data_IF_690077238844
#
_entry.id   IF_690077238844
#
_cell.length_a   1.000
_cell.length_b   1.000
_cell.length_c   1.000
_cell.angle_alpha   90.00
_cell.angle_beta   90.00
_cell.angle_gamma   90.00
#
_symmetry.space_group_name_H-M   'P 1'
#
loop_
_entity.id
_entity.type
_entity.pdbx_description
1 polymer ?
#
# COMPACT_ATOMS: atom_id res chain seq x y z
N UNK A 1 54.30 -43.39 -31.27
CA UNK A 1 55.30 -42.05 -32.48
C UNK A 1 54.86 -42.20 -33.74
N UNK A 2 53.78 -41.42 -33.84
CA UNK A 2 52.90 -40.87 -35.15
C UNK A 2 52.56 -39.38 -34.84
N UNK A 3 52.66 -38.68 -36.20
CA UNK A 3 52.85 -37.30 -35.88
C UNK A 3 51.96 -36.73 -36.96
N UNK A 4 50.38 -36.33 -36.57
CA UNK A 4 50.12 -34.76 -37.46
C UNK A 4 49.41 -35.09 -39.03
N UNK A 5 48.38 -34.86 -39.53
CA UNK A 5 47.26 -33.96 -39.79
C UNK A 5 46.16 -33.53 -39.59
N UNK A 6 45.86 -32.40 -39.34
CA UNK A 6 44.74 -31.95 -38.96
C UNK A 6 43.48 -32.35 -40.22
N UNK A 7 41.98 -31.46 -39.89
CA UNK A 7 40.97 -31.75 -40.67
C UNK A 7 39.37 -31.24 -40.31
N UNK A 8 39.50 -30.00 -40.35
CA UNK A 8 38.25 -29.15 -40.26
C UNK A 8 37.03 -29.79 -40.02
N UNK A 9 36.25 -29.45 -39.31
CA UNK A 9 34.66 -29.57 -38.63
C UNK A 9 33.75 -28.54 -39.99
N UNK A 10 32.63 -28.89 -40.46
CA UNK A 10 31.57 -28.00 -40.75
C UNK A 10 30.83 -27.57 -39.96
N UNK A 11 30.15 -25.99 -40.13
CA UNK A 11 29.06 -25.56 -39.40
C UNK A 11 28.49 -24.27 -40.29
N UNK A 12 27.72 -24.43 -41.07
CA UNK A 12 27.17 -23.17 -41.46
C UNK A 12 25.87 -23.63 -41.83
N UNK A 13 24.89 -23.18 -40.84
CA UNK A 13 23.32 -23.17 -41.04
C UNK A 13 22.41 -22.73 -40.44
N UNK A 14 23.31 -22.02 -39.41
CA UNK A 14 22.02 -20.96 -37.90
C UNK A 14 22.11 -19.67 -38.68
N UNK A 15 22.53 -19.17 -39.56
CA UNK A 15 22.67 -17.42 -39.88
C UNK A 15 21.72 -16.93 -40.47
N UNK A 16 20.61 -17.93 -41.36
CA UNK A 16 19.55 -17.30 -42.09
C UNK A 16 18.10 -17.80 -41.42
N UNK A 17 18.14 -17.71 -40.52
CA UNK A 17 17.03 -17.97 -39.82
C UNK A 17 16.78 -16.87 -38.95
N UNK A 18 17.97 -15.60 -38.15
CA UNK A 18 17.89 -15.19 -37.16
C UNK A 18 17.27 -13.64 -38.04
N UNK A 19 18.14 -13.63 -39.53
CA UNK A 19 17.56 -12.36 -39.58
C UNK A 19 16.00 -12.23 -40.05
N UNK A 20 15.69 -12.91 -40.37
CA UNK A 20 13.87 -12.91 -41.06
C UNK A 20 13.19 -12.98 -39.67
N UNK A 21 13.68 -12.50 -38.58
CA UNK A 21 12.97 -12.10 -36.99
C UNK A 21 12.87 -11.14 -37.02
N UNK A 22 14.59 -10.50 -36.97
CA UNK A 22 14.48 -9.17 -36.91
C UNK A 22 14.31 -7.97 -37.80
N UNK A 23 13.55 -8.31 -38.61
CA UNK A 23 12.84 -8.08 -39.92
C UNK A 23 11.71 -8.33 -39.56
N UNK A 24 10.70 -8.77 -38.84
CA UNK A 24 9.64 -8.74 -38.61
C UNK A 24 9.27 -8.14 -36.95
N UNK A 25 10.31 -8.04 -36.32
CA UNK A 25 10.40 -7.09 -35.14
C UNK A 25 10.61 -5.51 -35.03
N UNK A 26 10.85 -5.32 -36.74
CA UNK A 26 11.24 -3.94 -37.09
C UNK A 26 9.94 -3.08 -37.58
N UNK A 27 9.22 -3.92 -37.88
CA UNK A 27 8.13 -3.55 -38.49
C UNK A 27 6.97 -3.32 -37.36
N UNK A 28 6.73 -3.85 -35.95
CA UNK A 28 6.25 -3.95 -34.94
C UNK A 28 6.80 -2.29 -33.72
N UNK A 29 7.60 -2.39 -34.35
CA UNK A 29 8.70 -1.12 -33.47
C UNK A 29 8.25 0.34 -33.74
N UNK A 30 7.71 0.37 -34.90
CA UNK A 30 7.48 2.02 -35.79
C UNK A 30 6.41 2.65 -34.87
N UNK A 31 6.09 2.77 -34.13
CA UNK A 31 4.88 3.99 -33.54
C UNK A 31 5.27 3.83 -32.13
N UNK A 32 6.53 3.35 -31.70
CA UNK A 32 6.75 3.33 -30.32
C UNK A 32 8.10 4.23 -30.14
N UNK A 33 8.63 4.75 -30.86
CA UNK A 33 9.75 5.40 -30.78
C UNK A 33 9.25 7.03 -31.11
N UNK A 34 7.96 7.49 -31.47
CA UNK A 34 8.09 9.05 -30.87
C UNK A 34 7.78 9.03 -29.66
N UNK A 35 7.38 8.36 -28.42
CA UNK A 35 7.08 8.82 -26.87
C UNK A 35 8.65 9.25 -26.25
N UNK A 36 9.01 8.80 -26.31
CA UNK A 36 10.71 8.91 -26.31
C UNK A 36 11.46 9.76 -26.46
N UNK A 37 11.20 10.52 -27.86
CA UNK A 37 11.98 11.55 -28.33
C UNK A 37 11.12 13.00 -27.23
N UNK A 38 10.20 12.40 -26.95
CA UNK A 38 9.08 13.78 -26.58
C UNK A 38 9.72 14.43 -25.05
N UNK A 39 10.49 12.86 -23.97
CA UNK A 39 10.77 13.18 -22.71
C UNK A 39 12.18 13.79 -22.80
N UNK A 40 13.11 13.55 -23.91
CA UNK A 40 14.48 14.40 -24.18
C UNK A 40 14.36 15.61 -24.59
N UNK A 41 13.65 16.17 -25.31
CA UNK A 41 13.49 17.50 -25.51
C UNK A 41 12.86 18.79 -25.10
N UNK A 42 12.13 18.36 -23.42
CA UNK A 42 11.84 19.40 -23.06
C UNK A 42 10.66 20.26 -23.36
N UNK A 43 9.74 20.00 -24.17
CA UNK A 43 9.06 20.72 -24.85
C UNK A 43 8.30 20.81 -23.42
N UNK A 44 7.92 22.15 -22.93
CA UNK A 44 6.82 22.60 -21.83
C UNK A 44 6.15 22.85 -22.58
N UNK A 45 4.67 22.28 -21.74
CA UNK A 45 3.67 22.71 -22.17
C UNK A 45 3.04 23.73 -21.27
N UNK A 46 2.85 24.64 -21.79
CA UNK A 46 2.37 25.76 -20.98
C UNK A 46 1.20 25.56 -20.10
N UNK A 47 1.17 25.86 -18.54
CA UNK A 47 -0.71 25.79 -17.50
C UNK A 47 -0.86 26.74 -18.25
N UNK A 48 -2.42 26.72 -19.30
CA UNK A 48 -2.85 28.00 -19.32
C UNK A 48 -3.70 28.38 -17.68
N UNK A 49 -4.09 29.62 -17.61
CA UNK A 49 -4.26 30.32 -16.65
C UNK A 49 -5.83 30.09 -16.39
N UNK A 50 -6.33 29.88 -15.11
CA UNK A 50 -7.81 29.61 -14.60
C UNK A 50 -8.55 31.06 -15.22
N UNK A 51 -10.12 30.11 -15.34
CA UNK A 51 -10.95 31.12 -15.20
C UNK A 51 -12.06 30.40 -14.38
N UNK A 52 -12.68 30.91 -13.25
CA UNK A 52 -13.65 31.14 -12.56
C UNK A 52 -14.95 30.97 -13.33
N UNK A 53 -15.65 29.61 -13.24
CA UNK A 53 -17.09 30.21 -13.08
C UNK A 53 -18.14 28.68 -13.33
N UNK A 54 -18.86 28.42 -12.35
CA UNK A 54 -20.24 27.82 -12.46
C UNK A 54 -20.07 26.21 -11.80
N UNK A 55 -21.11 26.32 -10.74
CA UNK A 55 -21.69 24.55 -10.65
C UNK A 55 -21.48 23.59 -11.92
N UNK A 56 -20.62 22.20 -11.22
CA UNK A 56 -20.99 21.11 -11.96
C UNK A 56 -20.55 19.96 -11.04
N UNK A 57 -21.32 18.94 -11.47
CA UNK A 57 -21.03 17.47 -10.53
C UNK A 57 -19.85 17.39 -10.76
N UNK A 58 -19.49 15.90 -9.82
CA UNK A 58 -17.95 15.20 -10.04
C UNK A 58 -17.88 15.46 -11.42
N UNK A 59 -16.68 15.61 -11.74
CA UNK A 59 -15.92 15.38 -13.21
C UNK A 59 -15.51 14.17 -13.00
N UNK A 60 -16.03 13.58 -14.32
CA UNK A 60 -15.12 12.02 -14.86
C UNK A 60 -13.88 12.20 -14.76
N UNK A 61 -13.59 11.09 -13.62
CA UNK A 61 -11.86 11.30 -13.40
C UNK A 61 -11.25 10.93 -14.78
N UNK A 62 -10.23 11.35 -14.81
CA UNK A 62 -9.21 10.64 -16.03
C UNK A 62 -9.09 9.15 -15.83
N UNK A 63 -9.07 8.61 -17.03
CA UNK A 63 -8.67 7.15 -17.50
C UNK A 63 -7.26 6.58 -17.13
N UNK A 64 -7.38 5.86 -16.06
CA UNK A 64 -5.92 5.42 -15.82
C UNK A 64 -6.36 4.32 -16.34
N UNK A 65 -5.13 3.45 -16.84
CA UNK A 65 -4.90 2.26 -17.74
C UNK A 65 -4.92 1.58 -17.03
N UNK A 66 -4.26 1.73 -15.40
CA UNK A 66 -3.71 0.44 -14.36
C UNK A 66 -5.05 0.04 -13.65
N UNK A 67 -6.43 0.87 -13.82
CA UNK A 67 -7.48 0.59 -12.90
C UNK A 67 -7.92 -0.90 -13.30
N UNK A 68 -8.01 -1.17 -14.75
CA UNK A 68 -8.96 -2.89 -14.40
C UNK A 68 -7.80 -3.64 -13.84
N UNK A 69 -6.60 -3.48 -13.40
CA UNK A 69 -5.78 -4.19 -12.77
C UNK A 69 -6.08 -4.13 -11.32
N UNK A 70 -6.73 -2.95 -10.63
CA UNK A 70 -7.10 -2.60 -9.34
C UNK A 70 -8.46 -3.73 -8.74
N UNK A 71 -8.91 -3.64 -9.60
CA UNK A 71 -10.38 -4.36 -8.99
C UNK A 71 -9.83 -6.17 -9.04
N UNK A 72 -8.90 -6.68 -9.54
CA UNK A 72 -8.69 -7.80 -9.30
C UNK A 72 -7.96 -8.69 -8.07
N UNK A 73 -7.07 -7.17 -7.17
CA UNK A 73 -6.98 -7.84 -6.25
C UNK A 73 -7.30 -7.55 -4.94
N UNK A 74 -8.45 -7.21 -5.05
CA UNK A 74 -9.74 -7.25 -3.69
C UNK A 74 -9.52 -8.83 -2.93
N UNK A 75 -8.72 -9.46 -3.35
CA UNK A 75 -8.93 -11.02 -2.62
C UNK A 75 -7.80 -10.96 -1.64
N UNK A 76 -6.42 -10.42 -1.57
CA UNK A 76 -5.18 -10.88 -0.66
C UNK A 76 -5.50 -10.02 0.62
N UNK A 77 -6.29 -9.52 0.92
CA UNK A 77 -5.76 -8.71 2.72
C UNK A 77 -6.23 -9.75 3.27
N UNK A 78 -4.85 -10.88 4.01
CA UNK A 78 -4.72 -11.67 4.65
C UNK A 78 -4.34 -11.00 5.96
N UNK A 79 -4.77 -11.24 7.30
CA UNK A 79 -4.41 -10.97 8.73
C UNK A 79 -3.83 -12.33 8.93
N UNK A 80 -2.39 -12.21 9.71
CA UNK A 80 -1.48 -13.34 9.26
C UNK A 80 -2.02 -14.31 10.26
N UNK A 81 -2.20 -15.56 10.52
CA UNK A 81 -2.46 -16.70 11.49
C UNK A 81 -0.83 -17.58 11.75
N UNK A 82 -1.41 -17.92 12.90
CA UNK A 82 -0.10 -18.83 13.32
C UNK A 82 0.64 -19.54 12.52
N UNK A 83 -0.21 -20.51 11.67
CA UNK A 83 0.16 -21.17 10.18
C UNK A 83 1.26 -20.15 9.36
N UNK A 84 0.39 -19.30 9.16
CA UNK A 84 1.07 -18.41 8.19
C UNK A 84 2.66 -17.57 8.53
N UNK A 85 2.52 -17.26 9.90
CA UNK A 85 3.74 -17.14 11.17
C UNK A 85 4.83 -18.42 10.66
N UNK A 86 4.15 -19.54 10.55
CA UNK A 86 5.28 -20.93 10.65
C UNK A 86 5.56 -21.16 9.18
N UNK A 87 4.56 -20.55 8.24
CA UNK A 87 5.10 -20.48 6.86
C UNK A 87 6.11 -19.75 6.50
N UNK A 88 5.92 -18.18 7.08
CA UNK A 88 7.18 -17.24 6.59
C UNK A 88 8.41 -17.57 7.36
N UNK A 89 8.87 -17.87 8.65
CA UNK A 89 9.49 -18.86 9.25
C UNK A 89 10.17 -19.56 8.32
N UNK A 90 9.16 -20.71 7.56
CA UNK A 90 10.13 -22.14 6.92
C UNK A 90 11.24 -21.29 6.17
N UNK A 91 12.38 -22.63 6.22
CA UNK A 91 13.41 -22.25 5.38
C UNK A 91 13.13 -22.49 3.93
N UNK A 92 11.92 -23.47 3.44
CA UNK A 92 11.72 -23.12 2.41
C UNK A 92 10.87 -21.63 1.41
N UNK A 93 10.83 -21.20 2.30
CA UNK A 93 10.42 -19.78 1.95
C UNK A 93 11.30 -18.85 0.79
N UNK A 94 12.43 -19.15 0.19
CA UNK A 94 13.34 -18.92 -0.30
C UNK A 94 12.52 -19.44 -1.96
N UNK A 95 12.54 -20.83 -1.70
CA UNK A 95 12.17 -21.33 -3.01
C UNK A 95 10.91 -21.26 -3.40
N UNK A 96 10.02 -21.07 -2.70
CA UNK A 96 8.76 -20.62 -2.88
C UNK A 96 8.36 -18.96 -3.38
N UNK A 97 8.74 -18.37 -2.78
CA UNK A 97 9.09 -16.90 -3.22
C UNK A 97 9.44 -17.11 -4.76
N UNK A 98 11.02 -17.69 -5.16
CA UNK A 98 11.53 -17.74 -6.10
C UNK A 98 10.73 -18.45 -7.18
N UNK A 99 9.85 -18.94 -6.90
CA UNK A 99 8.90 -20.35 -8.02
C UNK A 99 7.58 -19.28 -8.37
N UNK A 100 7.34 -17.96 -7.01
CA UNK A 100 6.13 -17.36 -6.90
C UNK A 100 6.22 -15.89 -7.99
N UNK A 101 7.66 -15.62 -8.36
CA UNK A 101 7.93 -14.34 -8.90
C UNK A 101 7.32 -14.06 -9.75
N UNK A 102 7.29 -15.26 -10.89
CA UNK A 102 6.60 -14.88 -11.87
C UNK A 102 4.59 -14.04 -11.78
N UNK A 103 4.33 -14.35 -10.62
CA UNK A 103 3.26 -14.19 -10.17
C UNK A 103 2.90 -12.90 -9.61
N UNK A 104 3.84 -12.16 -9.01
CA UNK A 104 4.15 -10.97 -8.60
C UNK A 104 3.56 -9.84 -9.33
N UNK A 105 2.55 -9.11 -8.54
CA UNK A 105 2.13 -8.01 -9.11
C UNK A 105 3.55 -6.62 -9.34
N UNK A 106 4.64 -6.79 -8.35
CA UNK A 106 5.77 -5.81 -8.51
C UNK A 106 6.77 -6.51 -9.43
N UNK A 107 6.63 -7.60 -9.86
CA UNK A 107 7.45 -8.15 -10.38
C UNK A 107 6.48 -8.05 -12.17
N UNK A 108 5.68 -7.67 -12.30
CA UNK A 108 4.88 -7.26 -13.20
C UNK A 108 4.91 -5.86 -13.74
N UNK A 109 4.90 -4.84 -12.89
CA UNK A 109 4.93 -3.69 -13.00
C UNK A 109 6.35 -3.12 -13.34
N UNK A 110 7.52 -4.03 -13.25
CA UNK A 110 8.92 -3.80 -13.75
C UNK A 110 8.78 -4.17 -15.15
N UNK A 111 7.96 -4.68 -15.80
CA UNK A 111 8.50 -5.37 -17.14
C UNK A 111 8.64 -4.11 -17.97
N UNK A 112 7.59 -3.45 -18.24
CA UNK A 112 7.63 -2.26 -19.29
C UNK A 112 8.84 -1.40 -18.81
N UNK A 113 9.22 -0.76 -17.63
CA UNK A 113 10.46 -0.04 -18.07
C UNK A 113 11.95 -0.89 -17.51
N UNK A 114 11.88 -2.16 -17.38
CA UNK A 114 13.10 -3.02 -17.74
C UNK A 114 13.10 -3.92 -19.03
N UNK A 115 12.17 -4.10 -19.19
CA UNK A 115 12.29 -4.29 -21.20
C UNK A 115 12.91 -3.01 -21.98
N UNK A 116 11.89 -1.93 -21.80
CA UNK A 116 12.56 -0.85 -22.64
C UNK A 116 13.80 -0.49 -22.36
N UNK A 117 15.03 -0.30 -21.07
CA UNK A 117 16.02 -0.48 -20.85
C UNK A 117 16.94 -1.29 -21.71
N UNK A 118 16.92 -2.65 -21.22
CA UNK A 118 16.88 -3.39 -21.69
C UNK A 118 17.21 -3.86 -23.50
N UNK A 119 16.45 -3.60 -23.98
CA UNK A 119 16.24 -2.96 -25.34
C UNK A 119 17.12 -2.17 -25.54
N UNK A 120 17.61 -0.57 -24.81
CA UNK A 120 18.66 0.45 -25.56
C UNK A 120 19.92 -0.40 -25.20
N UNK A 121 19.76 -1.15 -24.16
CA UNK A 121 21.14 -1.84 -24.06
C UNK A 121 21.76 -2.93 -24.83
N UNK A 122 20.52 -3.80 -25.63
CA UNK A 122 20.99 -4.36 -26.43
C UNK A 122 21.51 -3.64 -27.95
N UNK A 123 20.21 -2.87 -27.91
CA UNK A 123 21.05 -1.90 -29.34
C UNK A 123 21.63 -1.46 -29.39
N UNK A 124 22.71 -0.56 -28.12
CA UNK A 124 23.46 -0.15 -28.19
C UNK A 124 24.79 -1.37 -28.15
N UNK A 125 24.88 -2.36 -28.15
CA UNK A 125 25.78 -3.99 -28.03
C UNK A 125 25.50 -3.87 -29.69
N UNK A 126 24.91 -4.09 -29.88
CA UNK A 126 24.46 -4.03 -31.44
C UNK A 126 25.13 -3.53 -32.50
N UNK A 127 24.98 -1.62 -31.78
CA UNK A 127 25.43 -0.84 -32.67
C UNK A 127 27.27 -1.12 -32.38
N UNK A 128 27.75 -1.14 -31.15
CA UNK A 128 29.35 -1.06 -31.68
C UNK A 128 29.98 -2.58 -31.80
N UNK A 129 29.53 -3.71 -31.76
CA UNK A 129 29.54 -4.94 -32.10
C UNK A 129 29.51 -4.64 -34.31
N UNK A 130 28.81 -3.61 -34.77
CA UNK A 130 28.68 -3.51 -35.82
C UNK A 130 29.93 -2.51 -36.06
N UNK A 131 30.17 -1.76 -35.67
CA UNK A 131 31.57 -0.93 -35.99
C UNK A 131 32.87 -2.13 -35.73
N UNK A 132 33.09 -2.54 -34.53
CA UNK A 132 33.76 -3.67 -34.50
C UNK A 132 34.13 -4.76 -35.47
N UNK A 133 33.47 -5.31 -36.55
CA UNK A 133 32.85 -6.17 -37.44
C UNK A 133 32.98 -5.50 -38.82
N UNK A 134 33.57 -4.26 -38.35
CA UNK A 134 33.57 -3.45 -39.71
C UNK A 134 32.50 -3.41 -40.69
N UNK A 135 31.00 -3.95 -40.29
CA UNK A 135 29.59 -3.85 -41.00
C UNK A 135 29.24 -2.39 -40.81
N UNK A 136 29.78 -1.43 -40.39
CA UNK A 136 29.33 0.21 -40.16
C UNK A 136 30.91 0.88 -40.74
N UNK A 137 30.66 1.93 -41.07
CA UNK A 137 31.61 2.95 -42.12
C UNK A 137 32.55 3.47 -40.65
N UNK A 138 34.06 3.76 -40.76
CA UNK A 138 34.92 3.74 -39.74
C UNK A 138 34.74 5.11 -38.90
N UNK A 139 33.84 6.02 -39.89
CA UNK A 139 33.72 7.62 -39.14
C UNK A 139 32.73 7.26 -38.04
N UNK A 140 31.81 6.32 -37.86
CA UNK A 140 31.29 6.60 -36.70
C UNK A 140 32.08 6.20 -35.21
N UNK A 141 31.82 6.52 -34.58
CA UNK A 141 32.35 6.31 -33.13
C UNK A 141 31.98 5.38 -32.23
N UNK A 142 32.68 4.36 -31.84
CA UNK A 142 32.64 3.63 -31.04
C UNK A 142 31.98 4.42 -29.50
N UNK A 143 30.48 3.59 -29.19
CA UNK A 143 29.46 4.61 -28.01
C UNK A 143 30.17 3.45 -26.45
N UNK A 144 30.68 4.32 -26.29
CA UNK A 144 31.67 3.81 -24.84
C UNK A 144 31.81 5.00 -23.94
N UNK A 145 32.31 5.15 -22.76
CA UNK A 145 32.23 6.22 -21.50
C UNK A 145 32.87 5.49 -19.77
N UNK A 146 33.98 6.63 -20.05
CA UNK A 146 34.12 6.06 -18.63
C UNK A 146 32.81 5.59 -17.50
N UNK A 147 33.61 4.28 -16.88
CA UNK A 147 32.87 3.94 -15.54
C UNK A 147 32.94 4.54 -14.29
N UNK A 148 34.01 5.37 -14.19
CA UNK A 148 34.32 6.49 -12.90
C UNK A 148 33.28 7.32 -12.20
N UNK A 149 32.40 7.87 -13.75
CA UNK A 149 30.80 8.71 -12.82
C UNK A 149 30.05 7.66 -12.63
N UNK A 150 29.63 6.38 -13.01
CA UNK A 150 28.42 5.38 -12.22
C UNK A 150 29.12 4.93 -10.93
N UNK A 151 30.72 5.01 -10.85
CA UNK A 151 30.97 4.39 -9.82
C UNK A 151 30.77 5.33 -8.21
N UNK A 152 30.87 6.69 -8.87
CA UNK A 152 31.12 8.08 -7.71
C UNK A 152 29.23 8.10 -7.78
N UNK A 153 27.99 8.02 -8.46
CA UNK A 153 27.23 8.01 -8.55
C UNK A 153 26.05 7.04 -7.80
N UNK A 154 26.64 5.84 -7.57
CA UNK A 154 26.05 4.72 -7.21
C UNK A 154 25.28 5.04 -5.95
N UNK A 155 26.32 5.37 -4.77
CA UNK A 155 26.14 5.02 -3.87
C UNK A 155 25.38 6.38 -3.75
N UNK A 156 24.71 7.74 -3.99
CA UNK A 156 23.77 8.79 -4.15
C UNK A 156 22.43 8.15 -4.42
N UNK A 157 22.91 7.23 -5.65
CA UNK A 157 21.42 7.13 -6.10
C UNK A 157 20.76 5.56 -4.73
N UNK A 158 21.76 4.52 -4.46
CA UNK A 158 21.42 3.71 -3.36
C UNK A 158 21.12 4.23 -2.18
N UNK A 159 21.50 5.57 -1.86
CA UNK A 159 21.03 6.36 -0.37
C UNK A 159 18.96 7.27 -0.64
N UNK A 160 19.67 7.96 -1.74
CA UNK A 160 17.97 7.91 -2.46
C UNK A 160 16.95 7.13 -2.30
N UNK A 161 17.15 5.93 -2.67
CA UNK A 161 16.14 4.70 -2.91
C UNK A 161 15.94 4.53 -1.19
N UNK A 162 17.14 4.21 -0.12
CA UNK A 162 16.82 4.18 1.20
C UNK A 162 16.01 4.78 1.74
N UNK A 163 16.17 6.83 1.66
CA UNK A 163 15.81 7.64 2.01
C UNK A 163 13.63 6.97 1.70
N UNK A 164 13.45 6.95 0.30
CA UNK A 164 12.35 7.01 -0.19
C UNK A 164 12.10 5.92 0.65
N UNK A 165 12.60 4.50 0.32
CA UNK A 165 11.65 3.71 1.16
C UNK A 165 11.12 3.66 2.21
N UNK A 166 12.57 4.53 3.20
CA UNK A 166 12.42 4.88 4.71
C UNK A 166 11.02 5.65 4.85
N UNK A 167 10.97 6.64 4.11
CA UNK A 167 9.85 7.42 4.23
C UNK A 167 8.62 6.80 3.97
N UNK A 168 8.42 6.19 2.98
CA UNK A 168 7.15 5.11 2.62
C UNK A 168 7.04 4.01 4.10
N UNK A 169 7.51 3.69 4.43
CA UNK A 169 7.47 2.82 5.55
C UNK A 169 6.94 3.40 7.04
N UNK A 170 7.36 4.91 7.24
CA UNK A 170 7.33 5.81 7.97
C UNK A 170 5.22 5.73 8.25
N UNK A 171 4.82 6.52 6.89
CA UNK A 171 3.75 6.42 7.05
C UNK A 171 2.76 4.97 6.73
N UNK A 172 3.18 4.00 6.05
CA UNK A 172 3.10 2.54 6.69
C UNK A 172 2.36 2.33 8.07
N UNK A 173 3.36 2.53 8.84
CA UNK A 173 3.21 2.00 10.39
C UNK A 173 2.80 3.40 11.08
N UNK A 174 2.68 4.81 10.59
CA UNK A 174 1.48 5.48 11.02
C UNK A 174 0.08 4.95 10.74
N UNK A 175 -0.16 4.83 9.53
CA UNK A 175 -1.43 4.05 9.18
C UNK A 175 -1.84 2.67 9.80
N UNK A 176 -0.94 1.81 10.35
CA UNK A 176 -1.08 0.69 11.34
C UNK A 176 -1.58 1.23 12.40
N UNK A 177 -0.70 1.89 12.86
CA UNK A 177 -0.90 2.65 14.57
C UNK A 177 -2.48 2.97 14.46
N UNK A 178 -3.07 4.25 13.50
CA UNK A 178 -4.19 4.79 13.83
C UNK A 178 -5.30 3.75 13.49
N UNK A 179 -5.15 2.49 12.91
CA UNK A 179 -6.12 1.17 12.81
C UNK A 179 -6.26 0.46 14.06
N UNK A 180 -4.89 0.16 14.73
CA UNK A 180 -4.64 -0.49 15.89
C UNK A 180 -5.54 0.16 17.18
N UNK A 181 -5.08 1.50 17.17
CA UNK A 181 -5.22 2.88 17.79
C UNK A 181 -7.28 2.15 18.15
N UNK A 182 -7.70 2.61 16.86
CA UNK A 182 -8.92 2.73 16.85
C UNK A 182 -9.72 0.88 17.28
N UNK A 183 -9.01 -0.08 17.02
CA UNK A 183 -9.56 -1.27 17.84
C UNK A 183 -9.37 -1.44 19.15
N UNK A 184 -8.31 -0.28 19.93
CA UNK A 184 -8.23 -0.34 21.09
C UNK A 184 -9.28 0.80 22.05
N UNK A 185 -9.50 1.79 21.14
CA UNK A 185 -10.55 2.75 21.75
C UNK A 185 -12.08 2.03 21.68
N UNK A 186 -12.06 1.48 19.98
CA UNK A 186 -13.97 0.96 20.69
C UNK A 186 -13.70 -0.02 21.57
N UNK A 187 -12.70 -1.13 21.61
CA UNK A 187 -12.98 -1.88 22.77
C UNK A 187 -13.15 -0.77 24.52
N UNK A 188 -12.26 0.05 24.57
CA UNK A 188 -12.47 1.20 25.71
C UNK A 188 -13.91 1.29 25.60
N UNK A 189 -14.40 2.28 24.82
CA UNK A 189 -15.85 2.71 25.13
C UNK A 189 -16.90 1.63 25.08
N UNK A 190 -16.37 0.42 24.09
CA UNK A 190 -17.68 -0.73 24.75
C UNK A 190 -17.75 -0.94 26.13
N UNK A 191 -16.41 -1.45 27.07
CA UNK A 191 -16.25 -1.85 28.32
C UNK A 191 -16.62 -0.78 29.38
N UNK A 192 -16.33 1.13 28.66
CA UNK A 192 -16.90 1.73 29.90
C UNK A 192 -18.61 1.59 29.55
N UNK A 193 -18.87 1.70 28.40
CA UNK A 193 -20.33 1.96 28.21
C UNK A 193 -21.29 0.96 29.02
N UNK A 194 -20.84 -0.34 28.95
CA UNK A 194 -21.18 -1.22 29.50
C UNK A 194 -21.43 -1.18 31.16
N UNK A 195 -20.17 -0.77 31.64
CA UNK A 195 -19.72 -0.87 32.89
C UNK A 195 -20.48 0.48 33.72
N UNK A 196 -20.70 1.66 33.24
CA UNK A 196 -20.41 3.23 33.63
C UNK A 196 -22.00 3.29 33.42
N UNK A 197 -22.76 2.91 32.36
CA UNK A 197 -23.92 3.37 31.74
C UNK A 197 -25.21 2.59 32.62
N UNK A 198 -25.14 2.33 33.22
CA UNK A 198 -25.76 1.03 34.31
C UNK A 198 -27.64 1.51 33.99
N UNK A 199 -27.91 3.26 34.19
CA UNK A 199 -28.97 3.49 34.36
C UNK A 199 -29.88 2.80 33.60
N UNK A 200 -31.40 2.05 33.51
CA UNK A 200 -32.43 1.51 32.77
C UNK A 200 -32.81 2.27 32.02
N UNK A 201 -32.64 4.24 32.02
CA UNK A 201 -32.94 4.56 30.99
C UNK A 201 -32.19 4.74 29.86
N UNK A 202 -30.98 4.33 29.50
CA UNK A 202 -29.90 4.29 28.90
C UNK A 202 -29.75 3.42 28.54
N UNK A 203 -30.06 1.87 28.80
CA UNK A 203 -29.53 0.68 28.16
C UNK A 203 -30.14 0.66 26.60
N UNK A 204 -30.82 1.32 25.89
CA UNK A 204 -30.95 1.87 24.60
C UNK A 204 -29.68 2.75 23.64
N UNK A 205 -29.62 4.08 24.48
CA UNK A 205 -28.32 4.48 24.71
C UNK A 205 -26.75 3.98 24.40
N UNK A 206 -26.88 2.81 24.79
CA UNK A 206 -25.90 2.43 25.19
C UNK A 206 -25.61 1.05 23.75
N UNK A 207 -26.74 0.50 23.56
CA UNK A 207 -26.69 -0.35 22.38
C UNK A 207 -26.29 0.79 21.05
N UNK A 208 -27.03 1.83 21.49
CA UNK A 208 -26.61 2.76 20.02
C UNK A 208 -25.33 3.06 19.97
N UNK A 209 -24.86 3.67 21.18
CA UNK A 209 -23.20 3.74 20.83
C UNK A 209 -22.11 2.94 20.77
N UNK A 210 -22.83 1.50 21.14
CA UNK A 210 -21.69 0.51 20.87
C UNK A 210 -21.86 -0.18 19.29
N UNK A 211 -22.69 0.15 18.96
CA UNK A 211 -23.11 -0.05 17.38
C UNK A 211 -22.59 1.29 16.49
N UNK A 212 -22.71 2.33 16.97
CA UNK A 212 -21.89 3.25 16.01
C UNK A 212 -20.24 3.65 16.54
N UNK A 213 -19.64 3.18 17.32
CA UNK A 213 -18.86 2.57 17.73
C UNK A 213 -18.19 1.72 16.39
N UNK A 214 -19.11 0.57 15.98
CA UNK A 214 -18.39 -0.45 14.68
C UNK A 214 -18.52 0.84 13.56
N UNK A 215 -19.92 1.08 13.44
CA UNK A 215 -20.01 1.78 12.42
C UNK A 215 -19.09 2.81 11.69
N UNK A 216 -18.78 3.35 13.07
CA UNK A 216 -17.33 4.93 12.78
C UNK A 216 -16.38 4.36 11.73
N UNK A 217 -15.60 2.65 12.44
CA UNK A 217 -14.68 1.82 11.57
C UNK A 217 -15.35 1.51 10.72
N UNK A 218 -16.10 0.99 9.65
CA UNK A 218 -17.06 1.02 8.60
C UNK A 218 -16.81 2.52 7.77
N UNK A 219 -17.16 3.11 8.27
CA UNK A 219 -17.39 4.12 7.60
C UNK A 219 -15.79 5.38 7.16
N UNK A 220 -15.05 4.82 8.13
CA UNK A 220 -13.56 5.23 7.98
C UNK A 220 -12.76 4.00 7.18
N UNK A 221 -13.13 3.26 6.69
CA UNK A 221 -12.82 2.20 5.58
C UNK A 221 -13.06 2.84 4.51
N UNK A 222 -14.36 3.36 4.29
CA UNK A 222 -15.13 3.46 2.92
C UNK A 222 -14.43 4.71 3.04
N UNK A 223 -14.34 6.10 4.00
CA UNK A 223 -13.78 6.65 3.73
C UNK A 223 -12.60 6.96 2.82
N UNK A 224 -11.61 5.66 3.10
CA UNK A 224 -10.10 6.05 3.08
C UNK A 224 -10.20 4.87 1.76
N UNK A 225 -10.72 3.97 1.39
CA UNK A 225 -10.88 3.03 -0.20
C UNK A 225 -11.86 2.80 -0.27
N UNK A 226 -11.64 2.74 -1.73
CA UNK A 226 -13.04 2.79 -3.40
C UNK A 226 -13.36 1.54 -3.18
N UNK A 227 -14.53 1.32 -3.80
CA UNK A 227 -15.25 0.13 -3.82
C UNK A 227 -15.88 -0.44 -2.45
N UNK A 228 -17.00 -1.22 -2.83
CA UNK A 228 -17.92 -1.72 -2.03
C UNK A 228 -19.10 -0.53 -1.72
N UNK A 229 -20.25 -1.34 -1.27
CA UNK A 229 -20.83 -0.28 -0.63
C UNK A 229 -21.26 0.01 0.89
N UNK A 230 -21.53 1.27 1.33
CA UNK A 230 -21.38 1.64 2.80
C UNK A 230 -22.89 1.01 2.94
N UNK A 231 -23.95 0.99 2.44
CA UNK A 231 -25.33 0.67 3.05
C UNK A 231 -24.93 -0.94 3.01
N UNK A 232 -24.46 -1.62 2.21
CA UNK A 232 -24.85 -3.14 2.47
C UNK A 232 -24.00 -3.39 3.75
N UNK A 233 -22.70 -3.01 4.33
CA UNK A 233 -21.48 -3.39 5.35
C UNK A 233 -22.44 -2.70 6.46
N UNK A 234 -22.92 -1.99 6.22
CA UNK A 234 -24.21 -1.34 8.11
C UNK A 234 -25.09 -1.23 7.79
N UNK A 235 -26.08 -2.20 6.98
CA UNK A 235 -27.09 -2.73 7.21
C UNK A 235 -27.40 -3.59 8.14
N UNK A 236 -26.09 -4.75 8.11
CA UNK A 236 -26.42 -5.48 9.70
C UNK A 236 -26.79 -5.38 10.81
N UNK A 237 -26.15 -4.03 11.28
CA UNK A 237 -25.65 -3.07 12.50
C UNK A 237 -26.14 -1.97 12.64
N UNK A 238 -26.58 -1.43 11.99
CA UNK A 238 -27.69 0.01 12.04
C UNK A 238 -28.88 -0.12 11.39
N UNK A 239 -29.91 1.02 12.06
CA UNK A 239 -30.93 1.18 11.58
C UNK A 239 -31.08 1.87 10.10
N UNK A 240 -32.10 1.39 9.44
CA UNK A 240 -32.46 1.72 7.95
C UNK A 240 -31.88 3.73 7.58
N UNK A 241 -33.16 4.03 8.80
CA UNK A 241 -33.14 5.30 9.39
C UNK A 241 -31.82 6.34 9.58
N UNK A 242 -30.95 5.54 10.41
CA UNK A 242 -29.55 5.95 10.77
C UNK A 242 -28.54 6.04 9.34
N UNK A 243 -28.32 4.82 8.65
CA UNK A 243 -27.47 4.66 7.53
C UNK A 243 -28.06 5.90 6.37
N UNK A 244 -29.52 6.23 6.60
CA UNK A 244 -29.53 7.82 5.44
C UNK A 244 -29.24 8.60 6.03
N UNK A 245 -29.55 8.95 7.47
CA UNK A 245 -28.53 9.88 8.12
C UNK A 245 -27.05 10.30 7.78
N UNK A 246 -26.21 8.99 8.12
CA UNK A 246 -25.05 8.65 7.42
C UNK A 246 -24.42 9.23 5.91
N UNK A 247 -24.97 8.58 5.19
CA UNK A 247 -24.70 8.37 3.87
C UNK A 247 -25.21 10.29 3.35
N UNK A 248 -26.72 11.13 3.91
CA UNK A 248 -26.66 12.09 3.34
C UNK A 248 -25.20 13.02 3.99
N UNK A 249 -24.88 12.54 4.84
CA UNK A 249 -23.73 13.30 5.57
C UNK A 249 -22.17 13.69 4.32
N UNK A 250 -21.61 15.01 4.52
CA UNK A 250 -20.57 15.22 3.70
C UNK A 250 -19.39 14.53 4.37
N UNK A 251 -19.08 14.14 5.26
CA UNK A 251 -18.14 13.42 6.26
C UNK A 251 -18.35 12.30 6.95
N UNK A 252 -18.63 11.49 6.68
CA UNK A 252 -19.67 10.37 7.15
C UNK A 252 -18.75 9.90 8.26
N UNK A 253 -17.33 9.71 8.78
CA UNK A 253 -16.85 8.98 9.88
C UNK A 253 -16.96 9.88 11.00
N UNK A 254 -16.93 11.40 10.69
CA UNK A 254 -17.59 12.82 11.68
C UNK A 254 -18.34 13.07 11.75
N UNK A 255 -19.22 12.24 11.08
CA UNK A 255 -20.88 12.52 11.47
C UNK A 255 -21.40 11.58 12.42
N UNK A 256 -20.79 10.39 12.63
CA UNK A 256 -21.01 9.32 13.38
C UNK A 256 -20.35 9.74 15.01
N UNK A 257 -18.89 10.42 14.78
CA UNK A 257 -18.75 10.61 16.21
C UNK A 257 -19.10 11.86 16.33
N UNK A 258 -20.07 12.44 15.80
CA UNK A 258 -21.04 13.66 16.32
C UNK A 258 -22.37 12.81 17.30
N UNK A 259 -22.72 12.20 16.64
CA UNK A 259 -23.92 10.85 16.95
C UNK A 259 -23.38 10.59 18.50
N UNK A 260 -22.19 10.08 18.37
CA UNK A 260 -21.69 9.27 19.46
C UNK A 260 -21.40 10.10 20.95
N UNK A 261 -21.10 10.86 20.30
CA UNK A 261 -20.73 12.64 21.87
C UNK A 261 -22.15 12.70 22.28
N UNK A 262 -23.09 13.06 21.40
CA UNK A 262 -24.15 13.20 21.81
C UNK A 262 -25.46 11.75 22.73
N UNK A 263 -24.82 10.91 22.18
CA UNK A 263 -25.54 9.72 23.02
C UNK A 263 -24.70 9.98 23.89
N UNK A 264 -23.75 9.44 24.52
CA UNK A 264 -22.76 10.19 25.75
C UNK A 264 -22.97 11.37 26.82
N UNK A 265 -23.28 12.11 26.19
CA UNK A 265 -23.82 13.18 27.02
C UNK A 265 -25.32 12.97 27.45
N UNK A 266 -25.49 12.44 26.08
CA UNK A 266 -27.53 12.41 26.99
C UNK A 266 -27.46 11.14 28.23
N UNK A 267 -26.37 10.35 28.77
CA UNK A 267 -26.18 9.60 29.58
C UNK A 267 -26.49 10.12 30.68
N UNK A 268 -26.80 9.20 32.16
CA UNK A 268 -26.85 9.30 34.00
C UNK A 268 -25.15 8.92 33.64
N UNK A 269 -24.45 9.39 33.67
CA UNK A 269 -23.03 9.69 33.93
C UNK A 269 -21.87 10.75 34.38
N UNK A 270 -21.01 10.02 35.71
CA UNK A 270 -20.72 11.72 36.37
C UNK A 270 -19.78 12.01 35.61
N UNK A 271 -19.66 13.46 35.52
CA UNK A 271 -18.72 14.66 34.87
C UNK A 271 -17.16 13.82 34.44
N UNK A 272 -16.88 13.28 35.41
CA UNK A 272 -15.07 12.26 35.31
C UNK A 272 -15.22 11.61 34.34
N UNK A 273 -16.11 10.91 34.74
CA UNK A 273 -16.46 9.57 33.56
C UNK A 273 -16.77 10.04 32.11
N UNK A 274 -17.65 11.36 31.74
CA UNK A 274 -17.85 11.85 30.56
C UNK A 274 -16.33 12.16 30.04
N UNK A 275 -15.29 12.47 30.84
CA UNK A 275 -14.70 13.61 30.58
C UNK A 275 -13.62 12.52 30.26
N UNK A 276 -13.64 10.93 30.91
CA UNK A 276 -12.65 10.40 30.17
C UNK A 276 -13.26 9.42 28.86
N UNK A 277 -14.42 9.08 28.90
CA UNK A 277 -15.01 8.96 27.77
C UNK A 277 -14.80 9.91 26.42
N UNK A 278 -14.53 11.16 26.23
CA UNK A 278 -14.32 12.18 25.61
C UNK A 278 -12.89 11.99 25.05
N UNK A 279 -11.85 11.60 25.85
CA UNK A 279 -11.00 11.16 25.31
C UNK A 279 -10.31 10.29 24.63
N UNK A 280 -11.42 9.40 24.48
CA UNK A 280 -11.79 8.29 23.53
C UNK A 280 -12.39 8.48 22.10
N UNK A 281 -13.08 9.61 22.27
CA UNK A 281 -13.79 10.39 21.16
C UNK A 281 -12.68 11.02 20.42
N UNK A 282 -12.32 12.17 21.22
CA UNK A 282 -11.18 12.70 20.87
C UNK A 282 -9.68 12.01 19.98
N UNK A 283 -9.31 10.69 20.48
CA UNK A 283 -8.26 9.53 19.80
C UNK A 283 -8.98 8.98 18.61
N UNK A 284 -10.41 8.82 18.12
CA UNK A 284 -10.78 8.31 17.22
C UNK A 284 -10.95 9.95 16.15
N UNK A 285 -11.11 10.57 16.35
CA UNK A 285 -10.85 11.96 15.74
C UNK A 285 -9.58 12.18 15.30
N UNK A 286 -8.64 12.03 16.35
CA UNK A 286 -6.80 11.91 15.78
C UNK A 286 -6.51 11.14 14.83
N UNK A 287 -7.72 9.79 15.20
CA UNK A 287 -6.81 8.36 14.25
C UNK A 287 -7.23 8.54 12.76
N UNK A 288 -8.56 9.31 12.40
CA UNK A 288 -9.24 10.03 11.67
C UNK A 288 -8.57 10.65 10.85
N UNK A 289 -8.42 11.49 11.45
CA UNK A 289 -7.44 13.00 10.64
C UNK A 289 -5.80 12.36 10.20
N UNK A 290 -5.58 11.76 11.34
CA UNK A 290 -3.82 10.76 10.79
C UNK A 290 -3.84 10.35 9.77
N UNK A 291 -5.31 9.21 9.12
CA UNK A 291 -5.59 8.73 8.22
C UNK A 291 -5.86 9.60 6.95
N UNK A 292 -6.49 10.84 7.31
CA UNK A 292 -6.97 11.42 6.29
C UNK A 292 -5.72 12.24 6.11
N UNK A 293 -4.91 12.87 6.59
CA UNK A 293 -3.22 13.29 6.51
C UNK A 293 -2.79 12.31 5.36
N UNK A 294 -2.63 11.04 5.80
CA UNK A 294 -1.57 9.89 5.18
C UNK A 294 -2.45 10.09 3.57
N UNK A 295 -3.39 10.00 3.47
CA UNK A 295 -4.45 9.81 2.30
C UNK A 295 -4.42 10.92 1.05
N UNK A 296 -4.65 11.81 1.70
CA UNK A 296 -4.52 13.48 1.22
C UNK A 296 -2.82 13.88 0.67
N UNK A 297 -2.12 13.71 1.71
CA UNK A 297 -0.69 14.41 1.48
C UNK A 297 0.40 13.11 0.93
N UNK A 298 0.64 13.27 -0.22
CA UNK A 298 1.85 12.05 -0.30
C UNK A 298 3.36 12.35 -0.27
N UNK A 299 4.37 11.59 -0.22
CA UNK A 299 5.62 12.18 -0.21
C UNK A 299 5.69 13.79 -1.49
N UNK A 300 6.82 14.46 -0.84
CA UNK A 300 6.56 15.74 -1.78
C UNK A 300 7.21 15.08 -3.98
N UNK A 301 6.18 15.44 -4.28
CA UNK A 301 6.53 14.76 -5.56
C UNK A 301 7.51 14.95 -6.29
N UNK A 302 8.31 15.99 -5.80
CA UNK A 302 9.88 16.37 -6.31
C UNK A 302 10.85 15.69 -5.87
N UNK A 303 10.65 14.55 -4.99
CA UNK A 303 11.02 13.59 -4.23
C UNK A 303 11.35 12.08 -5.50
N UNK A 304 9.87 11.90 -5.54
CA UNK A 304 9.34 10.69 -6.44
C UNK A 304 9.65 11.09 -7.68
N UNK A 305 9.73 12.30 -8.59
CA UNK A 305 9.92 12.66 -9.93
C UNK A 305 11.73 12.61 -9.99
N UNK A 306 12.35 12.73 -8.91
CA UNK A 306 14.16 12.99 -9.43
C UNK A 306 14.39 11.04 -8.72
N UNK A 307 13.88 11.23 -7.84
CA UNK A 307 14.63 9.06 -7.89
C UNK A 307 14.39 8.62 -9.33
N UNK A 308 13.17 8.52 -9.50
CA UNK A 308 12.67 7.97 -10.97
C UNK A 308 13.88 8.27 -12.12
N UNK A 309 13.37 9.42 -12.47
CA UNK A 309 13.81 9.86 -13.40
C UNK A 309 15.59 9.89 -13.34
N UNK A 310 16.31 10.16 -12.36
CA UNK A 310 17.23 9.49 -11.94
C UNK A 310 17.64 8.20 -12.48
N UNK A 311 17.06 7.29 -11.84
CA UNK A 311 16.91 5.96 -12.46
C UNK A 311 16.95 5.47 -13.39
N UNK A 312 16.34 6.17 -13.97
CA UNK A 312 15.93 5.89 -15.68
C UNK A 312 17.11 6.83 -16.44
N UNK A 313 17.48 8.16 -16.46
CA UNK A 313 19.01 8.67 -16.78
C UNK A 313 19.88 7.45 -16.65
N UNK A 314 19.90 7.06 -14.77
CA UNK A 314 21.46 6.10 -15.35
C UNK A 314 21.02 4.86 -15.43
N UNK A 315 19.92 4.24 -16.05
CA UNK A 315 20.43 2.75 -16.48
C UNK A 315 20.24 2.98 -18.04
N UNK A 316 19.90 4.06 -18.72
CA UNK A 316 20.17 3.76 -20.31
C UNK A 316 21.33 4.43 -20.22
N UNK A 317 21.78 5.60 -19.16
CA UNK A 317 23.22 5.31 -19.95
C UNK A 317 24.61 4.11 -19.57
N UNK A 318 24.43 3.31 -18.35
CA UNK A 318 24.72 2.21 -17.62
C UNK A 318 25.23 1.25 -18.99
N UNK A 319 24.85 0.79 -19.95
CA UNK A 319 25.42 -0.14 -21.01
C UNK A 319 26.64 0.56 -21.36
N UNK A 320 26.67 2.05 -21.69
CA UNK A 320 27.75 2.75 -22.58
C UNK A 320 29.24 2.43 -21.54
N UNK A 321 28.65 2.34 -20.27
CA UNK A 321 29.79 2.20 -19.35
C UNK A 321 30.11 0.78 -18.64
N UNK A 322 29.32 -0.02 -19.65
CA UNK A 322 29.78 -1.40 -19.51
C UNK A 322 30.60 -2.14 -20.43
N UNK A 323 30.36 -1.28 -21.19
CA UNK A 323 30.98 -1.74 -23.12
C UNK A 323 32.52 -2.40 -22.56
N UNK A 324 33.10 -1.09 -22.26
CA UNK A 324 34.55 -1.64 -22.87
C UNK A 324 35.12 -3.03 -21.38
N UNK A 325 34.56 -3.20 -20.54
CA UNK A 325 34.47 -3.94 -19.35
C UNK A 325 33.73 -5.46 -19.87
N UNK A 326 32.89 -5.68 -20.53
CA UNK A 326 32.17 -6.99 -20.44
C UNK A 326 31.36 -6.69 -22.02
N UNK A 327 31.35 -5.96 -22.55
CA UNK A 327 30.91 -6.11 -24.44
C UNK A 327 28.73 -6.86 -23.98
N UNK A 328 28.55 -7.86 -24.39
CA UNK A 328 27.53 -8.65 -24.42
C UNK A 328 26.97 -8.41 -23.38
N UNK A 329 27.84 -8.86 -22.39
CA UNK A 329 27.62 -9.51 -20.85
C UNK A 329 27.05 -7.99 -20.25
N UNK A 330 27.17 -6.95 -20.88
CA UNK A 330 26.37 -5.62 -20.57
C UNK A 330 24.72 -5.68 -20.37
N UNK A 331 24.20 -6.68 -21.02
CA UNK A 331 22.53 -6.90 -21.23
C UNK A 331 22.24 -7.48 -20.21
N UNK A 332 22.79 -8.78 -19.60
CA UNK A 332 22.65 -9.07 -18.81
C UNK A 332 22.33 -8.35 -17.50
N UNK A 333 23.57 -7.64 -17.28
CA UNK A 333 23.94 -6.61 -16.48
C UNK A 333 23.24 -5.53 -16.00
N UNK A 334 22.21 -5.13 -17.15
CA UNK A 334 21.60 -4.03 -17.34
C UNK A 334 20.21 -4.35 -16.79
N UNK A 335 19.76 -5.73 -17.07
CA UNK A 335 18.41 -6.28 -17.00
C UNK A 335 18.52 -6.69 -15.60
N UNK A 336 19.34 -7.19 -14.95
CA UNK A 336 19.65 -7.58 -13.50
C UNK A 336 19.60 -6.07 -12.83
N UNK A 337 20.15 -5.28 -13.00
CA UNK A 337 20.47 -4.01 -12.62
C UNK A 337 19.44 -3.41 -12.28
N UNK A 338 18.92 -3.43 -13.46
CA UNK A 338 17.40 -2.63 -13.47
C UNK A 338 16.43 -3.67 -12.48
N UNK A 339 15.96 -5.09 -12.88
CA UNK A 339 15.33 -5.60 -12.52
C UNK A 339 15.13 -5.21 -10.56
N UNK A 340 16.44 -5.22 -10.19
CA UNK A 340 16.81 -5.04 -8.53
C UNK A 340 16.66 -3.59 -7.91
N UNK A 341 17.20 -2.43 -8.73
CA UNK A 341 16.60 -0.76 -8.49
C UNK A 341 15.46 -0.63 -8.43
N UNK A 342 14.77 -0.79 -9.36
CA UNK A 342 13.08 -0.56 -9.81
C UNK A 342 12.49 -1.54 -9.03
N UNK A 343 12.66 -2.95 -8.41
CA UNK A 343 11.78 -3.48 -7.33
C UNK A 343 12.06 -2.72 -6.04
N UNK A 344 13.16 -1.91 -5.93
CA UNK A 344 13.27 -1.16 -4.90
C UNK A 344 12.38 -0.23 -4.60
N UNK A 345 12.23 0.86 -5.67
CA UNK A 345 11.58 2.06 -5.73
C UNK A 345 9.44 2.02 -6.24
N UNK A 346 9.61 0.06 -7.02
CA UNK A 346 8.39 0.18 -6.77
C UNK A 346 7.87 -0.75 -5.47
N UNK A 347 8.44 -1.10 -4.56
CA UNK A 347 8.18 -1.56 -3.26
C UNK A 347 8.05 0.00 -2.24
N UNK A 348 8.28 0.82 -2.66
CA UNK A 348 8.60 1.87 -2.28
C UNK A 348 7.22 3.02 -2.32
N UNK A 349 6.63 2.73 -3.97
CA UNK A 349 5.53 3.07 -4.89
C UNK A 349 4.54 2.24 -3.66
N UNK A 350 4.11 1.06 -3.84
CA UNK A 350 3.04 -0.04 -2.86
C UNK A 350 2.95 0.27 -1.50
N UNK A 351 4.20 0.76 -0.51
CA UNK A 351 3.84 0.89 0.73
C UNK A 351 3.82 2.46 1.04
N UNK A 352 3.89 2.93 -0.09
CA UNK A 352 3.15 4.85 0.18
C UNK A 352 2.19 4.69 0.56
N UNK A 353 1.17 4.30 0.04
CA UNK A 353 -0.59 3.71 -0.04
C UNK A 353 -0.40 2.75 0.82
N UNK A 354 -0.66 3.06 2.37
CA UNK A 354 -1.04 1.63 2.88
C UNK A 354 -2.40 0.97 2.90
N UNK A 355 -3.78 1.61 2.81
CA UNK A 355 -4.78 1.25 3.13
C UNK A 355 -5.11 0.46 1.85
N UNK A 356 -4.87 0.67 0.89
CA UNK A 356 -4.98 -0.52 -0.52
C UNK A 356 -4.84 -2.02 0.44
N UNK A 357 -3.16 -2.25 0.83
CA UNK A 357 -2.56 -3.35 1.10
C UNK A 357 -3.69 -3.78 2.44
N UNK A 358 -4.16 -3.22 3.51
CA UNK A 358 -4.41 -3.11 5.03
C UNK A 358 -5.50 -4.24 4.84
N UNK A 359 -5.99 -5.23 5.49
CA UNK A 359 -6.77 -5.76 5.50
C UNK A 359 -8.09 -5.23 6.62
N UNK A 360 -8.10 -4.16 6.02
CA UNK A 360 -9.63 -3.30 6.80
C UNK A 360 -10.85 -3.98 7.10
N UNK A 361 -11.31 -4.95 6.08
CA UNK A 361 -12.09 -5.62 6.21
C UNK A 361 -12.41 -6.62 7.61
N UNK A 362 -11.33 -7.49 7.64
CA UNK A 362 -11.03 -8.07 8.82
C UNK A 362 -10.58 -7.72 10.07
N UNK A 363 -10.23 -6.18 10.04
CA UNK A 363 -10.38 -5.53 11.09
C UNK A 363 -11.56 -5.04 12.00
N UNK A 364 -12.47 -4.47 10.58
CA UNK A 364 -13.37 -4.47 10.93
C UNK A 364 -14.47 -5.49 11.78
N UNK A 365 -14.44 -6.59 10.77
CA UNK A 365 -14.54 -7.92 11.49
C UNK A 365 -14.75 -8.20 13.06
N UNK A 366 -13.20 -8.15 12.98
CA UNK A 366 -12.29 -8.49 14.63
C UNK A 366 -12.85 -7.81 15.54
N UNK A 367 -12.95 -5.97 15.15
CA UNK A 367 -13.90 -4.90 15.58
C UNK A 367 -14.95 -5.34 16.90
N UNK A 368 -16.19 -5.80 15.34
CA UNK A 368 -17.21 -6.04 15.67
C UNK A 368 -17.10 -7.67 16.89
N UNK A 369 -16.26 -8.26 16.51
CA UNK A 369 -16.36 -9.71 17.15
C UNK A 369 -15.95 -9.27 18.82
N UNK A 370 -14.91 -8.40 18.75
CA UNK A 370 -14.06 -7.95 20.07
C UNK A 370 -15.62 -7.27 20.90
N UNK A 371 -16.54 -6.14 20.32
CA UNK A 371 -17.80 -5.66 20.85
C UNK A 371 -18.75 -6.74 21.22
N UNK A 372 -18.94 -7.81 20.19
CA UNK A 372 -19.79 -9.19 20.85
C UNK A 372 -19.58 -9.97 21.61
N UNK A 373 -18.08 -10.13 21.85
CA UNK A 373 -17.59 -11.02 23.03
C UNK A 373 -17.05 -10.14 24.39
N UNK A 374 -17.40 -8.34 24.19
CA UNK A 374 -17.41 -7.82 25.54
C UNK A 374 -19.10 -7.52 25.77
N UNK A 375 -20.06 -7.67 25.23
CA UNK A 375 -21.52 -7.73 25.27
C UNK A 375 -22.19 -9.02 26.39
N UNK A 376 -21.25 -10.27 25.58
CA UNK A 376 -21.86 -11.73 26.29
C UNK A 376 -21.08 -11.77 27.24
N UNK A 377 -19.84 -11.74 27.82
CA UNK A 377 -19.03 -11.18 28.72
C UNK A 377 -19.85 -10.50 30.14
N UNK A 378 -20.63 -9.34 29.50
CA UNK A 378 -21.27 -8.32 30.85
C UNK A 378 -22.47 -8.66 31.06
N UNK A 379 -23.26 -9.92 29.87
CA UNK A 379 -24.42 -10.54 30.20
C UNK A 379 -24.53 -11.58 31.55
N UNK A 380 -23.44 -12.49 30.68
CA UNK A 380 -22.64 -13.98 31.81
C UNK A 380 -22.48 -13.18 33.30
N UNK A 381 -21.54 -11.85 33.12
CA UNK A 381 -21.36 -11.76 34.81
C UNK A 381 -22.65 -11.29 35.57
N UNK A 382 -23.21 -10.38 34.61
CA UNK A 382 -24.63 -9.79 35.71
C UNK A 382 -25.76 -11.48 35.80
N UNK A 383 -25.10 -12.23 35.20
CA UNK A 383 -26.19 -13.63 35.35
C UNK A 383 -26.19 -14.02 36.58
N UNK A 384 -24.23 -14.24 36.11
CA UNK A 384 -23.85 -15.01 37.43
C UNK A 384 -24.35 -13.89 39.11
N UNK A 385 -23.90 -12.64 39.10
CA UNK A 385 -24.22 -11.68 40.28
C UNK A 385 -25.99 -11.98 40.90
N UNK A 386 -27.02 -12.37 39.56
CA UNK A 386 -27.84 -12.26 39.84
C UNK A 386 -28.47 -13.58 40.52
N UNK A 387 -27.80 -14.95 39.99
CA UNK A 387 -27.46 -16.51 40.13
C UNK A 387 -26.59 -17.17 40.80
N UNK A 388 -25.91 -16.44 41.78
CA UNK A 388 -24.45 -17.19 42.13
C UNK A 388 -24.69 -18.70 42.29
N UNK A 389 -23.46 -19.49 41.48
CA UNK A 389 -23.67 -21.00 41.56
C UNK A 389 -23.22 -21.30 43.12
N UNK A 390 -23.88 -22.48 43.29
CA UNK A 390 -24.19 -23.21 44.76
C UNK A 390 -22.47 -23.16 45.00
N UNK A 391 -22.06 -22.61 46.53
CA UNK A 391 -20.81 -23.06 46.81
C UNK A 391 -19.60 -21.97 46.58
N UNK A 392 -19.96 -20.42 46.01
CA UNK A 392 -19.65 -19.54 45.78
C UNK A 392 -19.87 -18.53 46.99
N UNK A 393 -19.40 -18.55 48.38
CA UNK A 393 -19.44 -17.39 48.91
C UNK A 393 -18.91 -16.45 49.31
N UNK A 394 -19.19 -15.45 48.04
CA UNK A 394 -18.81 -13.53 47.94
C UNK A 394 -18.62 -13.58 49.08
N UNK A 395 -17.62 -13.11 50.21
CA UNK A 395 -17.73 -12.58 51.24
C UNK A 395 -18.80 -11.25 51.41
N UNK A 396 -19.84 -10.79 51.77
CA UNK A 396 -20.49 -9.71 52.05
C UNK A 396 -19.25 -8.48 52.19
N UNK A 397 -19.25 -7.86 51.72
CA UNK A 397 -18.78 -6.51 52.01
C UNK A 397 -19.19 -5.78 53.26
N UNK A 398 -18.85 -6.13 54.74
CA UNK A 398 -19.71 -5.20 55.64
C UNK A 398 -20.06 -3.32 55.19
N UNK A 399 -21.18 -3.07 55.10
CA UNK A 399 -21.36 -1.85 55.07
C UNK A 399 -20.63 -0.92 56.31
N UNK A 400 -19.30 -0.74 56.58
CA UNK A 400 -18.68 0.46 57.19
C UNK A 400 -19.55 1.67 57.30
N UNK A 401 -20.08 1.52 58.15
CA UNK A 401 -21.29 2.96 58.64
C UNK A 401 -20.20 2.95 60.02
N UNK A 402 -19.78 3.72 60.08
CA UNK A 402 -19.21 4.75 61.35
C UNK A 402 -17.79 5.82 61.33
N UNK A 403 -18.03 6.73 61.00
CA UNK A 403 -17.29 8.31 60.71
C UNK A 403 -16.86 8.19 62.43
N UNK A 404 -15.69 8.23 62.60
CA UNK A 404 -15.68 8.83 63.62
C UNK A 404 -15.30 10.33 63.88
N UNK A 405 -16.26 10.95 64.90
CA UNK A 405 -16.61 12.19 65.35
C UNK A 405 -14.66 12.15 65.66
N UNK A 406 -13.98 13.38 66.18
CA UNK A 406 -13.32 13.90 66.94
C UNK A 406 -12.45 15.36 65.86
#
# INVERSE_FOLDING_TARGET
MEDVRLGRCEGAEGVGKMGKWVHKLARFYAPCALPLLCVTMGLWIPESPGSRSGRSGPEPEPYDPDFPKEEVFLYRRTVYDHKDWSRHRSSLRHSRHILSMRSSRVILALWPPVFGLTTVSIALSAYNECILSHWLPSFLPLLHVSATPFQLMAPALALLLVFRTNASYARFDEARRAWGSNVNRTRDITRQALTWMQHPSDAEKVKKLIRHCVAFNVCMKHHLVRGGDLRDDLHSWIDKEEIDGILASTHRPNYVLQVMSEIIHSCSITEMQLTRMDVNMTQFADNLGACERIFKTPIPLSYTRLTSRFLVLWHIALPLALWDHCQWVSVPATFLSAGALFCIEEVGVLIEEPFQIFPLDNICSTIKKNVDGLILAHTEIHHCHKHPPKGCDIPKKKSSGDAPKS
#
